data_IF_113347077011
#
_entry.id   IF_113347077011
#
_cell.length_a   1.000
_cell.length_b   1.000
_cell.length_c   1.000
_cell.angle_alpha   90.00
_cell.angle_beta   90.00
_cell.angle_gamma   90.00
#
_symmetry.space_group_name_H-M   'P 1'
#
loop_
_entity.id
_entity.type
_entity.pdbx_description
1 polymer ?
#
# COMPACT_ATOMS: atom_id res chain seq x y z
N UNK A 1 -23.64 -11.50 -24.39
CA UNK A 1 -22.76 -12.24 -23.81
C UNK A 1 -22.90 -11.66 -22.20
N UNK A 2 -23.13 -12.37 -21.47
CA UNK A 2 -23.18 -12.05 -19.54
C UNK A 2 -21.97 -11.33 -19.47
N UNK A 3 -22.31 -10.14 -18.00
CA UNK A 3 -21.43 -8.96 -17.91
C UNK A 3 -20.35 -9.55 -17.32
N UNK A 4 -18.92 -9.00 -17.33
CA UNK A 4 -17.82 -9.85 -17.11
C UNK A 4 -17.72 -9.33 -15.01
N UNK A 5 -18.45 -8.22 -14.94
CA UNK A 5 -18.52 -8.03 -13.53
C UNK A 5 -18.99 -9.08 -12.81
N UNK A 6 -20.28 -10.08 -13.32
CA UNK A 6 -20.59 -11.21 -12.47
C UNK A 6 -20.40 -12.07 -12.80
N UNK A 7 -19.22 -12.35 -13.53
CA UNK A 7 -18.31 -13.99 -13.68
C UNK A 7 -16.26 -13.98 -12.87
N UNK A 8 -16.56 -13.31 -12.14
CA UNK A 8 -15.45 -13.37 -11.57
C UNK A 8 -15.51 -14.54 -10.65
N UNK A 9 -14.64 -14.93 -10.18
CA UNK A 9 -13.75 -16.48 -9.84
C UNK A 9 -12.44 -16.94 -9.38
N UNK A 10 -12.60 -16.13 -8.29
CA UNK A 10 -11.23 -15.75 -7.74
C UNK A 10 -11.34 -16.91 -5.97
N UNK A 11 -12.30 -17.20 -5.34
CA UNK A 11 -12.66 -17.03 -4.01
C UNK A 11 -11.28 -18.03 -3.07
N UNK A 12 -10.80 -18.71 -3.88
CA UNK A 12 -9.52 -19.51 -3.93
C UNK A 12 -8.30 -18.28 -3.43
N UNK A 13 -8.21 -17.07 -3.63
CA UNK A 13 -6.94 -16.23 -3.54
C UNK A 13 -7.43 -15.46 -2.22
N UNK A 14 -8.23 -15.67 -1.79
CA UNK A 14 -8.77 -15.66 -0.70
C UNK A 14 -8.31 -16.52 0.48
N UNK A 15 -8.01 -17.58 0.45
CA UNK A 15 -7.20 -18.46 1.72
C UNK A 15 -5.34 -18.58 0.80
N UNK A 16 -5.03 -17.15 0.03
CA UNK A 16 -3.56 -16.96 0.36
C UNK A 16 -3.00 -15.50 0.08
N UNK A 17 -2.24 -15.38 1.58
CA UNK A 17 -1.96 -14.45 1.84
C UNK A 17 -1.00 -13.80 1.39
N UNK A 18 -0.50 -13.05 -0.04
CA UNK A 18 1.00 -13.04 -0.93
C UNK A 18 2.03 -12.27 0.00
N UNK A 19 1.50 -11.72 1.33
CA UNK A 19 2.82 -11.33 2.11
C UNK A 19 3.78 -12.25 3.06
N UNK A 20 3.20 -13.82 2.98
CA UNK A 20 4.05 -14.56 3.72
C UNK A 20 4.79 -15.18 3.30
N UNK A 21 6.19 -15.24 3.81
CA UNK A 21 7.25 -15.28 3.39
C UNK A 21 7.85 -13.98 2.20
N UNK A 22 7.31 -12.92 1.84
CA UNK A 22 7.90 -11.82 1.19
C UNK A 22 9.43 -11.74 1.36
N UNK A 23 9.86 -11.64 -0.22
CA UNK A 23 11.34 -11.15 0.02
C UNK A 23 11.81 -10.20 -0.73
N UNK A 24 12.55 -9.57 -1.23
CA UNK A 24 12.84 -9.04 -2.26
C UNK A 24 13.12 -9.51 -3.55
N UNK A 25 13.58 -10.91 -3.75
CA UNK A 25 13.46 -11.17 -4.74
C UNK A 25 12.27 -11.79 -5.42
N UNK A 26 11.13 -12.19 -4.22
CA UNK A 26 9.95 -12.47 -4.65
C UNK A 26 8.82 -11.16 -5.23
N UNK A 27 9.54 -10.05 -4.51
CA UNK A 27 8.53 -8.42 -5.19
C UNK A 27 9.14 -8.27 -6.63
N UNK A 28 10.57 -8.73 -6.64
CA UNK A 28 10.77 -8.55 -8.32
C UNK A 28 10.41 -9.38 -9.00
N UNK A 29 10.10 -10.90 -8.60
CA UNK A 29 9.72 -11.51 -9.40
C UNK A 29 8.28 -11.22 -10.17
N UNK A 30 7.37 -10.61 -8.58
CA UNK A 30 5.77 -10.48 -9.04
C UNK A 30 5.93 -8.81 -10.15
N UNK A 31 6.64 -8.09 -9.73
CA UNK A 31 6.56 -7.09 -11.03
C UNK A 31 7.37 -7.46 -12.49
N UNK A 32 8.31 -8.11 -12.86
CA UNK A 32 8.86 -8.36 -13.55
C UNK A 32 7.29 -9.35 -14.00
N UNK A 33 7.10 -10.53 -13.64
CA UNK A 33 5.66 -11.30 -14.03
C UNK A 33 4.62 -10.13 -14.29
N UNK A 34 4.28 -8.76 -13.68
CA UNK A 34 2.91 -8.31 -14.22
C UNK A 34 3.92 -7.39 -15.74
N UNK A 35 4.91 -6.82 -15.69
CA UNK A 35 5.62 -6.69 -16.75
C UNK A 35 5.03 -7.18 -18.00
N UNK A 36 5.36 -8.55 -18.08
CA UNK A 36 5.02 -9.44 -18.85
C UNK A 36 3.46 -9.66 -19.12
N UNK A 37 3.03 -9.28 -18.55
CA UNK A 37 1.02 -8.96 -18.37
C UNK A 37 0.32 -9.97 -17.81
N UNK A 38 1.64 -10.79 -16.80
CA UNK A 38 0.58 -11.43 -15.62
C UNK A 38 0.17 -10.85 -14.29
N UNK A 39 -0.85 -10.31 -14.62
CA UNK A 39 -0.83 -9.24 -13.61
C UNK A 39 -2.02 -9.96 -11.93
N UNK A 40 -2.41 -11.03 -12.10
CA UNK A 40 -3.07 -11.49 -11.16
C UNK A 40 -2.64 -11.51 -9.84
N UNK A 41 -0.91 -12.16 -9.40
CA UNK A 41 0.07 -11.79 -8.42
C UNK A 41 0.17 -10.80 -8.01
N UNK A 42 1.03 -9.65 -8.77
CA UNK A 42 1.28 -8.69 -8.54
C UNK A 42 -0.09 -8.18 -8.01
N UNK A 43 -0.99 -7.86 -8.61
CA UNK A 43 -2.09 -6.95 -8.36
C UNK A 43 -2.89 -7.35 -6.96
N UNK A 44 -2.63 -8.83 -6.55
CA UNK A 44 -3.13 -9.26 -5.04
C UNK A 44 -2.27 -8.62 -3.92
N UNK A 45 -1.18 -8.67 -4.63
CA UNK A 45 0.14 -8.81 -3.67
C UNK A 45 0.06 -6.82 -3.13
N UNK A 46 -0.01 -6.45 -4.45
CA UNK A 46 -0.24 -4.84 -4.03
C UNK A 46 -1.48 -4.17 -3.21
N UNK A 47 -2.37 -5.20 -3.50
CA UNK A 47 -3.71 -5.35 -2.38
C UNK A 47 -3.61 -5.67 -1.09
N UNK A 48 -2.82 -6.73 -1.06
CA UNK A 48 -2.52 -6.94 0.33
C UNK A 48 -1.60 -6.56 1.09
N UNK A 49 -0.65 -4.98 0.74
CA UNK A 49 0.68 -4.63 0.96
C UNK A 49 -0.48 -3.10 1.69
N UNK A 50 -1.25 -2.58 0.66
CA UNK A 50 -2.27 -1.19 0.95
C UNK A 50 -3.07 -1.98 2.23
N UNK A 51 -3.81 -2.48 2.32
CA UNK A 51 -4.35 -3.26 3.64
C UNK A 51 -3.50 -3.21 4.77
N UNK A 52 -2.09 -3.79 4.99
CA UNK A 52 -1.20 -4.14 5.61
C UNK A 52 -0.48 -3.18 6.81
N UNK A 53 -0.47 -2.34 5.47
CA UNK A 53 0.88 -1.04 6.67
C UNK A 53 -0.10 0.56 6.46
N UNK A 54 -0.20 0.76 7.84
CA UNK A 54 -1.08 1.71 8.50
C UNK A 54 -0.30 3.27 7.69
N UNK A 55 0.91 3.28 7.20
CA UNK A 55 1.31 4.76 5.97
C UNK A 55 0.35 4.32 4.80
N UNK A 56 1.15 3.43 4.44
CA UNK A 56 0.73 3.30 3.10
C UNK A 56 -1.47 3.21 2.76
N UNK A 57 -1.63 2.80 3.60
CA UNK A 57 -3.15 2.98 3.76
C UNK A 57 -3.22 4.56 4.03
N UNK A 58 -2.94 5.30 4.72
CA UNK A 58 -3.13 6.29 4.84
C UNK A 58 -3.17 7.46 3.91
N UNK A 59 -1.97 7.04 2.93
CA UNK A 59 -1.32 7.54 1.73
C UNK A 59 -2.51 7.33 0.64
N UNK A 60 -2.98 6.06 0.81
CA UNK A 60 -3.85 5.28 -0.52
C UNK A 60 -5.15 6.36 -0.01
N UNK A 61 -6.10 6.66 1.32
CA UNK A 61 -6.96 6.81 2.17
C UNK A 61 -7.60 8.26 1.21
N UNK A 62 -6.33 9.11 2.01
CA UNK A 62 -6.42 10.33 1.69
C UNK A 62 -6.42 11.00 0.67
N UNK A 63 -5.22 10.21 -0.78
CA UNK A 63 -5.61 10.21 -2.43
C UNK A 63 -6.66 10.23 -2.44
N UNK A 64 -7.60 9.15 -1.98
CA UNK A 64 -9.01 8.57 -2.34
C UNK A 64 -10.22 10.13 -2.03
N UNK A 65 -9.55 9.89 -0.82
CA UNK A 65 -10.78 11.53 0.12
C UNK A 65 -10.94 12.53 -0.98
N UNK A 66 -9.13 12.97 -1.46
CA UNK A 66 -9.01 13.98 -2.37
C UNK A 66 -9.67 14.08 -3.18
N UNK A 67 -9.74 13.28 -4.28
CA UNK A 67 -10.08 13.44 -5.49
C UNK A 67 -11.96 13.18 -5.49
N UNK A 68 -12.07 12.03 -4.08
CA UNK A 68 -13.83 12.29 -3.93
C UNK A 68 -14.52 13.64 -3.46
N UNK A 69 -13.73 14.67 -3.02
CA UNK A 69 -14.22 16.08 -2.63
C UNK A 69 -14.42 16.45 -3.21
N UNK A 70 -13.58 16.83 -4.77
CA UNK A 70 -13.43 17.40 -5.78
C UNK A 70 -15.21 17.67 -6.73
N UNK A 71 -15.66 18.46 -7.09
CA UNK A 71 -16.71 18.30 -7.74
C UNK A 71 -16.34 18.00 -8.98
N UNK A 72 -17.80 17.35 -9.88
CA UNK A 72 -17.26 16.84 -11.06
C UNK A 72 -18.38 18.00 -11.87
N UNK A 73 -17.96 18.27 -13.02
CA UNK A 73 -18.51 19.09 -14.19
C UNK A 73 -18.45 18.84 -15.62
N UNK A 74 -19.38 19.11 -16.85
CA UNK A 74 -19.26 19.16 -18.25
C UNK A 74 -18.84 20.28 -18.51
N UNK A 75 -17.90 20.62 -18.97
CA UNK A 75 -18.08 22.16 -19.37
C UNK A 75 -17.85 22.33 -20.84
N UNK A 76 -18.25 23.04 -21.77
CA UNK A 76 -18.16 23.23 -23.14
C UNK A 76 -17.48 23.64 -23.63
N UNK A 77 -16.77 23.43 -24.85
CA UNK A 77 -15.00 23.54 -25.51
C UNK A 77 -15.35 25.25 -25.21
N UNK A 78 -13.39 25.56 -24.86
CA UNK A 78 -13.30 26.88 -24.45
C UNK A 78 -13.72 27.74 -25.76
N UNK A 79 -13.00 27.23 -26.68
CA UNK A 79 -13.26 27.50 -28.26
C UNK A 79 -14.11 27.30 -29.21
N UNK A 80 -15.74 27.26 -28.52
CA UNK A 80 -16.60 26.72 -29.86
C UNK A 80 -16.50 27.14 -31.03
N UNK A 81 -16.22 26.34 -31.78
CA UNK A 81 -17.15 27.10 -33.40
C UNK A 81 -18.61 27.00 -33.43
N UNK A 82 -18.88 26.58 -33.02
CA UNK A 82 -20.85 26.57 -32.75
C UNK A 82 -21.07 26.36 -30.90
N UNK A 83 -20.78 27.94 -30.40
CA UNK A 83 -21.69 28.17 -29.26
C UNK A 83 -23.15 27.53 -28.39
N UNK A 84 -23.85 27.16 -29.38
CA UNK A 84 -24.64 27.02 -29.32
C UNK A 84 -25.00 25.25 -28.88
N UNK A 85 -24.27 24.82 -30.02
CA UNK A 85 -24.29 23.48 -30.01
C UNK A 85 -23.34 22.74 -29.16
N UNK A 86 -22.28 23.12 -28.68
CA UNK A 86 -21.54 23.01 -27.59
C UNK A 86 -21.86 23.02 -25.88
N UNK A 87 -23.06 24.13 -26.04
CA UNK A 87 -24.00 23.78 -24.95
C UNK A 87 -24.63 23.05 -24.50
N UNK A 88 -25.61 22.56 -25.57
CA UNK A 88 -26.43 21.87 -26.12
C UNK A 88 -25.77 19.87 -25.91
N UNK A 89 -24.68 19.94 -26.47
CA UNK A 89 -23.75 19.17 -25.82
C UNK A 89 -23.36 18.62 -24.81
N UNK A 90 -22.96 19.73 -23.90
CA UNK A 90 -22.82 20.01 -22.39
C UNK A 90 -23.87 19.33 -21.64
N UNK A 91 -25.04 20.03 -21.67
CA UNK A 91 -26.16 19.90 -21.30
C UNK A 91 -26.58 18.36 -21.24
N UNK A 92 -26.54 17.73 -22.58
CA UNK A 92 -27.14 16.51 -22.83
C UNK A 92 -26.26 15.29 -22.15
N UNK A 93 -24.64 15.74 -22.27
CA UNK A 93 -23.66 14.91 -21.16
C UNK A 93 -24.08 14.85 -19.80
N UNK A 94 -24.25 16.19 -19.31
CA UNK A 94 -24.63 16.45 -18.33
C UNK A 94 -25.92 15.30 -17.76
N UNK A 95 -26.59 15.36 -18.58
CA UNK A 95 -28.07 14.59 -18.05
C UNK A 95 -27.67 12.98 -18.79
N UNK A 96 -27.31 12.61 -19.20
CA UNK A 96 -26.07 11.25 -19.32
C UNK A 96 -25.27 10.47 -17.69
N UNK A 97 -24.46 11.76 -17.71
CA UNK A 97 -24.08 11.08 -16.17
C UNK A 97 -24.41 11.29 -15.22
N UNK A 98 -25.60 11.71 -14.84
CA UNK A 98 -26.65 12.14 -13.80
C UNK A 98 -27.25 10.91 -13.58
N UNK A 99 -27.15 10.04 -14.62
CA UNK A 99 -28.30 8.83 -15.29
C UNK A 99 -27.68 7.69 -14.50
N UNK A 100 -25.84 8.16 -14.56
CA UNK A 100 -24.88 6.83 -13.52
C UNK A 100 -25.33 7.06 -12.34
N UNK A 101 -25.49 5.80 -11.85
CA UNK A 101 -26.21 5.60 -10.83
C UNK A 101 -24.95 5.27 -9.73
N UNK A 102 -23.59 5.22 -10.04
CA UNK A 102 -22.19 5.18 -9.02
C UNK A 102 -21.51 5.69 -9.92
N UNK A 103 -21.01 7.09 -10.33
CA UNK A 103 -20.28 7.39 -10.93
C UNK A 103 -19.26 7.94 -10.27
N UNK A 104 -19.55 8.73 -8.97
CA UNK A 104 -18.68 8.81 -7.69
C UNK A 104 -17.90 7.76 -7.15
N UNK A 105 -18.63 6.28 -7.17
CA UNK A 105 -18.23 5.11 -6.57
C UNK A 105 -16.75 4.78 -7.48
N UNK A 106 -17.31 4.52 -8.69
CA UNK A 106 -16.80 4.25 -10.22
C UNK A 106 -15.31 5.25 -10.22
N UNK A 107 -15.39 6.31 -10.16
CA UNK A 107 -14.27 7.21 -10.36
C UNK A 107 -13.22 6.96 -9.28
N UNK A 108 -13.36 6.87 -7.81
CA UNK A 108 -12.80 6.09 -6.59
C UNK A 108 -12.67 4.82 -7.17
N UNK A 109 -12.53 4.10 -7.92
CA UNK A 109 -12.17 2.74 -8.06
C UNK A 109 -10.94 2.86 -9.44
N UNK A 110 -11.48 3.75 -10.21
CA UNK A 110 -10.65 4.03 -11.45
C UNK A 110 -9.50 4.71 -11.07
N UNK A 111 -9.41 5.36 -9.92
CA UNK A 111 -8.11 6.62 -9.82
C UNK A 111 -7.37 5.58 -8.63
N UNK A 112 -7.54 4.25 -8.52
CA UNK A 112 -6.38 3.29 -8.07
C UNK A 112 -5.59 2.67 -9.21
N UNK A 113 -5.94 3.01 -10.39
CA UNK A 113 -4.77 3.12 -11.63
C UNK A 113 -3.85 3.83 -11.30
N UNK A 114 -3.29 5.32 -10.55
CA UNK A 114 -2.25 5.87 -10.00
C UNK A 114 -1.35 5.14 -8.90
N UNK A 115 -2.11 4.11 -8.32
CA UNK A 115 -1.55 2.98 -7.55
C UNK A 115 -0.92 2.18 -8.22
N UNK A 116 -1.65 1.26 -8.73
CA UNK A 116 -2.09 -0.07 -9.54
C UNK A 116 -1.40 -0.31 -10.75
N UNK A 117 -1.41 1.01 -11.44
CA UNK A 117 -0.98 0.96 -12.79
C UNK A 117 -2.01 1.47 -14.10
N UNK A 118 -3.43 0.59 -13.75
CA UNK A 118 -4.66 0.52 -14.40
C UNK A 118 -5.63 0.26 -13.36
N UNK A 119 -6.89 0.58 -14.23
CA UNK A 119 -8.26 0.39 -13.30
C UNK A 119 -9.36 0.25 -14.59
N UNK A 120 -10.07 -0.50 -14.88
CA UNK A 120 -11.15 -1.04 -15.22
C UNK A 120 -12.32 -1.09 -15.04
N UNK A 121 -13.91 -0.34 -15.66
CA UNK A 121 -15.16 -0.22 -15.22
C UNK A 121 -15.87 -0.88 -16.10
N UNK A 122 -16.75 -1.65 -16.50
CA UNK A 122 -17.41 -2.40 -17.15
C UNK A 122 -18.95 -1.34 -17.40
N UNK A 123 -18.95 -1.10 -18.67
CA UNK A 123 -20.30 -0.64 -19.20
C UNK A 123 -21.60 -1.42 -18.73
N UNK A 124 -22.77 -0.74 -17.82
CA UNK A 124 -23.89 -1.45 -18.01
C UNK A 124 -24.85 -1.00 -18.11
N UNK A 125 -25.74 -1.26 -19.32
CA UNK A 125 -26.79 -0.48 -19.97
C UNK A 125 -28.31 -0.71 -19.65
N UNK A 126 -28.78 0.36 -20.01
CA UNK A 126 -30.12 -0.02 -19.46
C UNK A 126 -31.06 0.00 -20.88
N UNK A 127 -32.03 -0.33 -20.73
CA UNK A 127 -33.41 -1.01 -21.72
C UNK A 127 -32.96 -0.55 -23.22
N UNK A 128 -32.47 1.04 -23.10
CA UNK A 128 -32.61 2.11 -24.38
C UNK A 128 -31.12 2.08 -25.12
N UNK A 129 -30.40 1.08 -23.99
CA UNK A 129 -28.69 1.56 -24.72
C UNK A 129 -27.97 2.29 -24.09
N UNK A 130 -28.28 3.51 -23.17
CA UNK A 130 -27.98 4.18 -22.19
C UNK A 130 -27.11 3.54 -20.79
N UNK A 131 -26.04 4.25 -20.61
CA UNK A 131 -25.38 3.66 -19.52
C UNK A 131 -25.67 3.98 -18.13
N UNK A 132 -26.67 3.09 -17.69
CA UNK A 132 -26.99 3.64 -16.27
C UNK A 132 -25.47 3.08 -15.38
N UNK A 133 -24.93 2.16 -15.27
CA UNK A 133 -23.78 1.88 -14.22
C UNK A 133 -22.43 1.74 -14.85
N UNK A 134 -21.43 1.55 -13.74
CA UNK A 134 -19.85 1.47 -14.22
C UNK A 134 -19.57 0.65 -13.06
N UNK A 135 -19.26 -0.90 -13.54
CA UNK A 135 -19.00 -2.05 -12.58
C UNK A 135 -17.62 -2.31 -12.44
N UNK A 136 -16.59 -1.67 -11.42
CA UNK A 136 -15.50 -1.91 -11.45
C UNK A 136 -14.89 -3.61 -11.97
N UNK A 137 -14.31 -3.54 -12.31
CA UNK A 137 -13.71 -5.09 -12.55
C UNK A 137 -12.01 -5.05 -11.69
N UNK A 138 -11.69 -5.92 -10.74
CA UNK A 138 -10.61 -5.68 -10.12
C UNK A 138 -9.22 -5.84 -10.99
N UNK A 139 -8.00 -5.64 -10.40
CA UNK A 139 -6.98 -5.32 -11.35
C UNK A 139 -6.32 -6.75 -11.94
N UNK A 140 -6.47 -8.04 -10.57
CA UNK A 140 -6.10 -9.14 -10.27
C UNK A 140 -6.71 -9.81 -11.75
N UNK A 141 -7.92 -9.74 -11.99
CA UNK A 141 -8.71 -10.16 -13.27
C UNK A 141 -8.65 -10.06 -14.66
N UNK A 142 -7.22 -9.04 -15.04
CA UNK A 142 -6.87 -8.62 -16.06
C UNK A 142 -6.04 -9.05 -16.54
N UNK A 143 -5.56 -9.45 -17.86
CA UNK A 143 -3.68 -9.53 -18.03
C UNK A 143 -3.85 -8.91 -19.65
N UNK A 144 -2.49 -9.27 -20.39
CA UNK A 144 -2.34 -8.26 -20.98
C UNK A 144 -0.87 -8.80 -22.61
N UNK A 145 -0.83 -8.78 -23.24
CA UNK A 145 0.49 -9.59 -23.84
C UNK A 145 1.49 -8.58 -23.83
N UNK A 146 2.14 -8.83 -22.86
CA UNK A 146 3.51 -7.56 -22.51
C UNK A 146 2.74 -6.42 -22.19
N UNK A 147 3.74 -5.52 -22.56
CA UNK A 147 3.76 -3.80 -21.87
C UNK A 147 2.94 -3.14 -21.99
N UNK A 148 2.31 -3.10 -23.78
CA UNK A 148 1.24 -2.64 -24.54
C UNK A 148 0.67 -3.48 -25.59
N UNK A 149 0.27 -4.38 -25.10
CA UNK A 149 -0.72 -5.60 -25.72
C UNK A 149 -2.08 -5.28 -25.15
N UNK A 150 -3.20 -5.65 -25.77
CA UNK A 150 -4.79 -5.42 -25.63
C UNK A 150 -4.88 -6.15 -24.55
N UNK A 151 -5.62 -5.30 -23.74
CA UNK A 151 -6.59 -6.13 -22.00
C UNK A 151 -7.47 -7.27 -22.54
N UNK A 152 -7.33 -8.37 -22.22
CA UNK A 152 -7.99 -9.38 -21.75
C UNK A 152 -8.22 -9.44 -20.12
N UNK A 153 -9.61 -10.30 -19.95
CA UNK A 153 -10.00 -11.29 -19.18
C UNK A 153 -9.78 -12.32 -18.61
N UNK A 154 -8.60 -12.38 -17.68
CA UNK A 154 -8.39 -13.63 -16.66
C UNK A 154 -9.41 -13.79 -15.54
N UNK A 155 -10.48 -14.52 -16.26
CA UNK A 155 -11.54 -14.51 -15.26
C UNK A 155 -11.13 -15.49 -14.34
N UNK A 156 -10.31 -16.83 -13.72
CA UNK A 156 -10.22 -16.96 -12.89
C UNK A 156 -9.25 -16.48 -11.96
N UNK A 157 -8.60 -15.53 -12.59
CA UNK A 157 -7.61 -14.59 -11.98
C UNK A 157 -6.37 -15.51 -11.68
N UNK A 158 -5.89 -16.59 -12.86
CA UNK A 158 -5.18 -17.44 -12.30
C UNK A 158 -3.60 -16.69 -12.75
N UNK A 159 -3.23 -17.49 -11.79
CA UNK A 159 -1.33 -16.79 -11.61
C UNK A 159 -0.94 -16.98 -13.10
N UNK A 160 0.09 -16.03 -13.69
CA UNK A 160 1.21 -16.31 -14.64
C UNK A 160 0.42 -16.26 -16.21
N UNK A 161 -0.82 -16.12 -16.37
CA UNK A 161 -2.24 -15.76 -17.41
C UNK A 161 -1.41 -14.38 -18.28
N UNK A 162 -1.13 -13.95 -19.33
CA UNK A 162 -0.54 -13.37 -19.98
C UNK A 162 -1.51 -12.72 -20.80
N UNK A 163 -2.30 -13.73 -21.19
CA UNK A 163 -3.20 -13.48 -22.51
C UNK A 163 -4.75 -14.59 -21.80
N UNK A 164 -5.84 -13.61 -21.61
CA UNK A 164 -7.52 -14.36 -21.59
C UNK A 164 -7.70 -13.87 -22.56
N UNK A 165 -9.57 -14.01 -22.04
CA UNK A 165 -10.49 -14.03 -22.42
C UNK A 165 -11.26 -12.61 -23.43
N UNK A 166 -11.11 -12.30 -24.77
CA UNK A 166 -11.17 -11.24 -25.42
C UNK A 166 -12.11 -10.64 -24.87
N UNK A 167 -12.11 -9.39 -25.07
CA UNK A 167 -13.37 -7.95 -24.88
C UNK A 167 -13.54 -7.17 -25.89
N UNK A 168 -14.67 -6.67 -25.66
CA UNK A 168 -15.22 -5.33 -26.49
C UNK A 168 -14.34 -4.23 -25.94
N UNK A 169 -13.41 -3.55 -26.15
CA UNK A 169 -12.92 -2.16 -25.60
C UNK A 169 -13.96 -0.90 -25.46
N UNK A 170 -14.99 -1.23 -26.26
CA UNK A 170 -16.29 -0.28 -26.14
C UNK A 170 -17.17 -0.61 -24.86
N UNK A 171 -17.35 -1.90 -24.43
CA UNK A 171 -18.12 -2.56 -23.12
C UNK A 171 -17.29 -1.64 -22.03
N UNK A 172 -16.37 -1.31 -22.27
CA UNK A 172 -15.67 -1.01 -20.63
C UNK A 172 -14.79 0.64 -20.62
N UNK A 173 -14.90 1.62 -19.46
CA UNK A 173 -13.72 2.46 -19.40
C UNK A 173 -12.94 1.94 -18.81
N UNK A 174 -11.59 2.21 -19.81
CA UNK A 174 -10.34 2.23 -19.49
C UNK A 174 -9.30 3.29 -19.05
N UNK A 175 -8.46 2.88 -17.35
CA UNK A 175 -7.42 4.33 -17.05
C UNK A 175 -6.21 3.86 -16.96
N UNK A 176 -5.16 4.16 -17.85
CA UNK A 176 -3.82 3.73 -17.32
C UNK A 176 -3.07 4.71 -17.11
N UNK A 177 -2.15 4.37 -16.07
CA UNK A 177 -1.37 5.33 -15.41
C UNK A 177 0.22 4.89 -16.20
N UNK A 178 0.83 5.97 -16.45
CA UNK A 178 2.27 5.72 -16.84
C UNK A 178 2.94 5.10 -15.86
N UNK A 179 2.88 5.37 -14.23
CA UNK A 179 3.13 4.63 -13.58
C UNK A 179 2.65 3.96 -12.54
N UNK A 180 3.05 2.68 -11.75
CA UNK A 180 2.27 2.07 -11.02
C UNK A 180 2.98 2.49 -9.44
N UNK A 181 2.30 3.56 -8.79
CA UNK A 181 2.89 4.28 -6.99
C UNK A 181 3.21 2.89 -6.41
N UNK A 182 2.87 1.66 -6.08
CA UNK A 182 3.10 0.24 -5.31
C UNK A 182 3.97 -0.40 -6.14
N UNK A 183 4.50 0.06 -7.35
CA UNK A 183 5.86 -0.50 -7.57
C UNK A 183 7.01 -0.12 -6.69
N UNK A 184 7.49 1.52 -6.46
CA UNK A 184 8.12 2.17 -5.42
C UNK A 184 7.83 1.84 -3.84
N UNK A 185 6.17 1.73 -3.92
CA UNK A 185 5.88 1.56 -2.30
C UNK A 185 6.38 0.13 -1.86
N UNK A 186 6.24 -0.75 -2.83
CA UNK A 186 6.80 -2.19 -2.27
C UNK A 186 8.13 -2.38 -1.55
N UNK A 187 8.74 -1.88 -2.12
CA UNK A 187 10.43 -1.75 -1.78
C UNK A 187 10.60 -1.28 -0.67
N UNK A 188 10.00 0.01 -0.50
CA UNK A 188 9.75 1.12 0.44
C UNK A 188 9.02 0.12 1.85
N UNK A 189 7.74 -0.72 1.51
CA UNK A 189 6.89 -1.49 2.28
C UNK A 189 7.93 -2.85 3.02
N UNK A 190 8.71 -2.97 2.35
CA UNK A 190 9.90 -4.40 2.81
C UNK A 190 10.90 -4.09 3.63
N UNK A 191 11.75 -2.91 2.85
CA UNK A 191 12.38 -1.97 3.97
C UNK A 191 12.10 -1.69 5.47
N UNK A 192 10.84 -1.07 5.63
CA UNK A 192 10.56 -0.81 6.31
C UNK A 192 9.87 -1.88 7.55
N UNK A 193 9.31 -2.73 6.83
CA UNK A 193 9.05 -4.04 7.64
C UNK A 193 10.41 -4.95 8.37
N UNK A 194 11.30 -5.02 7.66
CA UNK A 194 12.65 -5.69 7.51
C UNK A 194 13.30 -4.19 9.03
N UNK A 195 13.50 -3.28 8.53
CA UNK A 195 13.88 -1.99 9.53
C UNK A 195 12.91 -2.44 11.14
N UNK A 196 11.71 -2.45 11.28
CA UNK A 196 11.05 -2.43 12.25
C UNK A 196 10.63 -3.75 13.03
N UNK A 197 11.00 -4.98 12.58
CA UNK A 197 11.18 -5.79 12.84
C UNK A 197 13.18 -5.82 13.60
N UNK A 198 14.09 -5.35 13.09
CA UNK A 198 15.18 -5.36 13.43
C UNK A 198 15.43 -4.31 14.98
N UNK A 199 14.55 -3.01 14.93
CA UNK A 199 13.94 -2.26 16.27
C UNK A 199 13.59 -3.45 16.59
N UNK A 200 12.70 -4.00 16.61
CA UNK A 200 12.23 -4.76 18.14
C UNK A 200 12.99 -5.44 18.75
N UNK A 201 13.81 -6.41 17.56
CA UNK A 201 14.50 -7.57 18.30
C UNK A 201 15.99 -7.05 18.96
N UNK A 202 16.39 -5.47 18.69
CA UNK A 202 16.85 -4.42 19.27
C UNK A 202 16.38 -4.21 20.85
N UNK A 203 14.87 -3.87 20.70
CA UNK A 203 14.55 -3.29 21.97
C UNK A 203 14.11 -4.87 22.94
N UNK A 204 13.86 -6.10 22.62
CA UNK A 204 14.07 -7.00 23.16
C UNK A 204 15.36 -7.54 23.70
N UNK A 205 16.28 -7.41 23.16
CA UNK A 205 17.97 -7.48 23.54
C UNK A 205 18.29 -6.59 24.55
N UNK A 206 18.18 -4.98 24.31
CA UNK A 206 18.77 -4.19 24.84
C UNK A 206 17.76 -3.15 25.33
N UNK A 207 16.20 -3.36 25.10
CA UNK A 207 15.45 -2.32 26.18
C UNK A 207 15.14 -2.62 27.18
N UNK A 208 15.63 -4.38 27.63
CA UNK A 208 15.35 -4.79 29.08
C UNK A 208 16.90 -5.00 29.49
N UNK A 209 17.57 -4.22 30.82
CA UNK A 209 18.94 -4.88 30.55
C UNK A 209 18.67 -6.64 31.74
N UNK A 210 19.78 -6.97 31.27
CA UNK A 210 19.92 -8.76 31.55
C UNK A 210 20.66 -8.17 32.74
N UNK A 211 19.57 -8.86 33.65
CA UNK A 211 20.68 -8.89 35.41
C UNK A 211 21.09 -10.13 36.06
N UNK A 212 21.89 -10.61 36.02
CA UNK A 212 22.59 -11.58 36.51
C UNK A 212 22.96 -11.46 38.35
N UNK A 213 23.19 -12.77 39.08
CA UNK A 213 23.34 -12.26 40.60
C UNK A 213 24.34 -13.04 40.05
N UNK A 214 25.58 -12.49 40.65
CA UNK A 214 26.85 -13.34 41.04
C UNK A 214 26.87 -13.96 42.41
N UNK A 215 27.50 -15.88 42.58
CA UNK A 215 27.74 -16.08 44.13
C UNK A 215 28.72 -15.82 44.39
N UNK A 216 29.07 -15.31 45.70
CA UNK A 216 29.65 -15.50 46.73
C UNK A 216 31.00 -16.63 46.46
N UNK A 217 31.84 -16.21 47.14
CA UNK A 217 32.90 -17.23 46.72
C UNK A 217 32.90 -18.69 47.88
N UNK A 218 33.11 -20.23 47.31
CA UNK A 218 32.52 -20.95 48.31
C UNK A 218 31.30 -21.80 48.42
N UNK A 219 30.27 -21.57 47.45
CA UNK A 219 29.27 -21.79 47.59
C UNK A 219 28.91 -23.23 46.98
N UNK A 220 28.40 -23.86 47.76
CA UNK A 220 27.70 -25.36 47.60
C UNK A 220 26.54 -25.94 46.65
N UNK A 221 26.76 -26.91 45.54
CA UNK A 221 26.00 -26.97 44.50
C UNK A 221 24.42 -26.45 45.14
N UNK A 222 23.76 -27.34 46.45
CA UNK A 222 22.45 -27.06 46.75
C UNK A 222 21.75 -25.56 46.82
N UNK A 223 22.71 -24.77 46.99
CA UNK A 223 22.76 -22.78 47.60
C UNK A 223 22.36 -22.19 46.26
N UNK A 224 23.24 -22.90 44.92
CA UNK A 224 23.01 -22.14 44.15
C UNK A 224 21.77 -21.63 43.14
N UNK A 225 20.90 -23.06 43.12
CA UNK A 225 19.69 -23.17 42.97
C UNK A 225 18.72 -22.87 43.60
N UNK A 226 18.78 -22.38 44.88
CA UNK A 226 17.99 -21.33 45.50
C UNK A 226 18.46 -19.73 45.57
N UNK A 227 19.68 -19.31 44.97
CA UNK A 227 19.75 -18.15 44.77
C UNK A 227 19.51 -18.09 42.97
N UNK A 228 19.20 -18.86 42.23
CA UNK A 228 18.98 -18.82 40.92
C UNK A 228 17.39 -18.60 41.02
N UNK A 229 16.52 -19.13 41.97
CA UNK A 229 15.23 -19.34 42.10
C UNK A 229 14.73 -17.96 42.82
N UNK A 230 15.87 -17.40 43.70
CA UNK A 230 15.83 -15.78 44.54
C UNK A 230 15.62 -14.76 43.54
N UNK A 231 16.68 -14.71 42.26
CA UNK A 231 17.00 -13.98 41.04
C UNK A 231 15.98 -14.04 40.06
N UNK A 232 14.84 -15.23 39.98
CA UNK A 232 13.80 -15.36 39.62
C UNK A 232 12.71 -14.72 40.16
N UNK A 233 12.75 -14.72 41.46
CA UNK A 233 11.70 -14.00 41.61
C UNK A 233 11.38 -12.81 42.19
N UNK A 234 12.39 -12.34 42.24
CA UNK A 234 13.12 -10.83 42.44
C UNK A 234 12.20 -9.70 41.67
N UNK A 235 12.59 -10.29 40.26
CA UNK A 235 11.95 -9.61 38.98
C UNK A 235 11.62 -10.01 37.70
N UNK A 236 10.72 -9.79 36.84
CA UNK A 236 10.07 -10.75 35.91
C UNK A 236 11.36 -10.37 34.20
N UNK A 237 11.69 -11.54 33.50
CA UNK A 237 12.22 -11.49 32.40
C UNK A 237 14.18 -11.25 32.63
N UNK A 238 14.87 -12.23 32.33
CA UNK A 238 15.83 -11.56 31.32
C UNK A 238 17.08 -11.92 32.73
N UNK A 239 17.10 -12.78 33.52
CA UNK A 239 17.44 -12.76 35.09
C UNK A 239 18.23 -14.56 35.07
N UNK A 240 19.42 -14.86 36.11
CA UNK A 240 20.06 -16.09 36.16
C UNK A 240 21.36 -15.64 37.23
N UNK A 241 21.61 -16.67 38.04
CA UNK A 241 22.43 -17.16 38.70
C UNK A 241 23.70 -17.32 37.88
N UNK A 242 24.97 -16.89 38.27
CA UNK A 242 26.24 -17.32 37.72
C UNK A 242 27.11 -17.56 38.84
N UNK A 243 27.96 -18.70 38.43
CA UNK A 243 28.73 -19.11 39.78
C UNK A 243 29.88 -18.01 39.91
N UNK A 244 30.82 -17.82 41.37
CA UNK A 244 31.39 -16.88 41.77
C UNK A 244 32.94 -17.04 40.60
N UNK A 245 33.37 -16.27 39.76
CA UNK A 245 33.99 -16.03 39.05
C UNK A 245 34.38 -16.09 37.59
N UNK A 246 32.77 -15.62 37.48
CA UNK A 246 32.27 -15.59 36.14
C UNK A 246 32.75 -14.55 35.76
N UNK A 247 33.22 -14.04 34.55
CA UNK A 247 33.26 -12.75 33.69
C UNK A 247 32.26 -12.57 32.86
N UNK A 248 31.38 -11.31 33.06
CA UNK A 248 30.38 -11.12 32.18
C UNK A 248 30.62 -10.12 31.27
N UNK A 249 30.79 -10.39 30.03
CA UNK A 249 30.86 -9.23 28.59
C UNK A 249 29.89 -8.82 27.88
N UNK A 250 29.35 -7.78 28.28
CA UNK A 250 28.06 -7.37 27.28
C UNK A 250 28.75 -6.59 26.04
N UNK A 251 28.55 -6.93 24.94
CA UNK A 251 28.67 -6.09 23.58
C UNK A 251 27.62 -5.00 23.42
N UNK A 252 28.01 -4.12 23.37
CA UNK A 252 27.20 -2.93 23.25
C UNK A 252 26.72 -2.92 21.57
N UNK A 253 25.42 -3.14 21.42
CA UNK A 253 25.16 -3.12 20.33
C UNK A 253 24.69 -1.80 19.62
N UNK A 254 24.69 -0.73 20.15
CA UNK A 254 24.67 0.29 20.06
C UNK A 254 25.86 0.67 19.46
N UNK A 255 26.39 1.27 17.68
CA UNK A 255 27.01 2.19 17.06
C UNK A 255 27.45 3.27 18.63
N UNK A 256 28.30 4.48 17.82
CA UNK A 256 28.89 5.18 18.54
C UNK A 256 27.77 6.28 19.26
N UNK A 257 28.20 6.32 20.40
CA UNK A 257 26.80 6.96 21.08
C UNK A 257 26.04 6.37 21.72
N UNK A 258 25.77 4.99 21.50
CA UNK A 258 24.64 3.94 22.16
C UNK A 258 23.22 4.73 21.73
N UNK A 259 22.80 4.98 20.89
CA UNK A 259 21.41 5.26 19.62
C UNK A 259 21.79 4.25 18.67
N UNK A 260 20.50 3.56 18.97
CA UNK A 260 20.42 2.41 17.23
C UNK A 260 20.03 3.53 16.57
N UNK A 261 20.14 2.98 14.86
CA UNK A 261 19.81 3.75 13.74
C UNK A 261 18.54 3.21 13.60
N UNK A 262 17.65 2.65 13.65
CA UNK A 262 16.35 1.79 13.13
C UNK A 262 15.57 3.09 13.16
N UNK A 263 15.62 4.17 14.41
CA UNK A 263 14.65 5.06 14.29
C UNK A 263 14.98 6.16 12.92
N UNK A 264 16.39 6.69 12.98
CA UNK A 264 16.33 7.44 11.71
C UNK A 264 15.88 6.66 10.25
N UNK A 265 16.27 5.61 10.14
CA UNK A 265 15.76 4.86 9.38
C UNK A 265 14.51 4.46 8.74
N UNK A 266 13.45 4.58 9.90
CA UNK A 266 11.50 4.86 10.01
C UNK A 266 11.58 6.00 9.61
N UNK A 267 12.24 6.53 9.66
CA UNK A 267 11.83 8.61 9.62
C UNK A 267 12.11 8.30 8.08
N UNK A 268 13.24 8.25 7.95
CA UNK A 268 13.45 8.41 6.31
C UNK A 268 12.60 7.37 5.43
N UNK A 269 12.20 6.12 5.53
CA UNK A 269 11.46 5.78 4.66
C UNK A 269 10.13 6.30 4.75
N UNK A 270 9.43 7.03 6.07
CA UNK A 270 8.05 7.50 6.19
C UNK A 270 7.89 8.65 5.53
N UNK A 271 9.45 9.30 5.55
CA UNK A 271 9.59 10.45 4.50
C UNK A 271 9.46 10.18 3.33
N UNK A 272 9.48 9.14 2.73
CA UNK A 272 10.02 8.81 0.88
C UNK A 272 8.62 8.03 0.71
N UNK A 273 7.59 7.77 1.60
CA UNK A 273 6.47 7.25 1.37
C UNK A 273 5.53 8.41 1.46
N UNK A 274 5.33 9.08 1.95
CA UNK A 274 5.00 10.62 2.39
C UNK A 274 4.87 11.84 1.20
N UNK A 275 6.17 11.49 0.53
CA UNK A 275 6.84 12.56 -0.47
C UNK A 275 6.19 12.02 -1.81
N UNK A 276 6.28 10.48 -2.36
CA UNK A 276 5.57 9.87 -3.04
C UNK A 276 3.78 10.04 -3.17
N UNK A 277 3.36 9.94 -2.26
CA UNK A 277 2.00 9.48 -1.74
C UNK A 277 1.06 11.34 -1.75
N UNK A 278 2.08 12.10 -1.27
CA UNK A 278 0.95 13.65 -0.90
C UNK A 278 1.98 14.73 -1.64
N UNK A 279 3.13 14.65 -2.45
CA UNK A 279 3.72 15.20 -2.99
C UNK A 279 4.82 16.51 -2.11
N UNK A 280 4.12 16.83 -0.26
CA UNK A 280 4.93 17.58 0.83
C UNK A 280 5.73 16.35 1.67
N UNK A 281 6.48 17.31 1.64
CA UNK A 281 7.81 16.44 2.63
C UNK A 281 7.51 16.54 4.37
N UNK A 282 6.31 17.27 4.84
CA UNK A 282 5.36 17.12 5.37
C UNK A 282 5.01 15.54 6.07
N UNK A 283 5.55 14.92 7.18
CA UNK A 283 4.79 13.82 7.23
C UNK A 283 3.47 14.40 8.07
N UNK A 284 2.60 13.46 7.54
CA UNK A 284 1.37 13.97 8.66
C UNK A 284 0.75 14.63 10.07
N UNK A 285 1.86 14.21 10.46
CA UNK A 285 2.19 15.11 11.67
C UNK A 285 3.41 16.52 11.99
N UNK A 286 2.61 17.77 11.96
CA UNK A 286 3.32 18.91 11.93
C UNK A 286 4.54 18.93 12.58
N UNK A 287 5.58 19.01 12.06
CA UNK A 287 7.00 19.15 12.59
C UNK A 287 6.44 20.54 13.50
N UNK A 288 7.16 20.43 14.82
CA UNK A 288 7.01 21.00 15.68
C UNK A 288 7.89 22.48 15.06
N UNK A 289 7.44 23.67 14.87
CA UNK A 289 8.02 24.69 14.13
C UNK A 289 7.37 24.94 12.76
N UNK A 290 6.84 24.23 12.41
CA UNK A 290 6.12 24.72 10.65
C UNK A 290 4.80 25.55 10.94
N UNK A 291 5.05 27.15 10.49
CA UNK A 291 4.43 27.95 10.16
C UNK A 291 3.04 27.81 9.54
N UNK A 292 1.76 28.66 9.83
CA UNK A 292 0.65 28.82 8.88
C UNK A 292 0.41 28.65 7.43
N UNK A 293 1.84 29.02 7.08
CA UNK A 293 2.39 29.60 5.85
C UNK A 293 2.50 28.08 4.96
N UNK A 294 3.43 27.22 5.95
CA UNK A 294 3.83 26.01 5.07
C UNK A 294 2.96 24.87 4.97
N UNK A 295 1.95 24.84 5.75
CA UNK A 295 0.50 24.62 6.17
C UNK A 295 -0.33 24.87 4.78
N UNK A 296 -0.50 25.77 4.51
CA UNK A 296 -1.34 26.51 3.02
C UNK A 296 0.04 25.45 1.79
N UNK A 297 0.66 25.70 2.01
CA UNK A 297 1.49 25.10 0.52
C UNK A 297 1.74 23.69 0.47
N UNK A 298 1.50 22.90 1.92
CA UNK A 298 1.57 21.44 1.65
C UNK A 298 -0.19 21.06 1.17
N UNK A 299 -1.09 21.46 1.82
CA UNK A 299 -2.50 21.31 1.20
C UNK A 299 -2.84 21.91 -0.19
N UNK A 300 -1.89 22.71 -0.68
CA UNK A 300 -1.98 23.31 -2.39
C UNK A 300 -1.24 22.23 -2.72
N UNK A 301 0.25 21.89 -2.78
CA UNK A 301 0.98 20.63 -3.20
C UNK A 301 0.15 19.48 -3.55
N UNK A 302 -0.61 18.81 -1.75
CA UNK A 302 -1.84 17.30 -2.25
C UNK A 302 -3.00 17.50 -2.88
N UNK A 303 -3.72 19.19 -3.23
CA UNK A 303 -4.60 19.06 -4.08
C UNK A 303 -4.15 18.60 -5.74
N UNK A 304 -3.25 19.73 -6.03
CA UNK A 304 -2.20 19.39 -7.68
C UNK A 304 -2.06 18.07 -7.51
N UNK A 305 -1.58 17.10 -6.32
CA UNK A 305 -1.30 15.62 -6.59
C UNK A 305 -2.48 14.80 -6.84
N UNK A 306 -3.49 15.07 -5.92
CA UNK A 306 -4.99 14.67 -5.99
C UNK A 306 -5.33 14.59 -7.45
N UNK A 307 -5.20 15.98 -8.40
CA UNK A 307 -6.10 16.61 -9.11
C UNK A 307 -5.29 15.51 -10.44
N UNK A 308 -3.81 15.86 -10.37
CA UNK A 308 -3.35 15.00 -11.76
C UNK A 308 -3.21 13.71 -12.06
#
# INVERSE_FOLDING_TARGET
MAAVFLQKDNAWREFLNPLRGLTMDRIMQLVEQGERGACADLQWFYQAMERSDALIATVVMRRRAALLSSQWDVQPEREPTDPVLAREQAAFLRDEYDKVGNLRECVAFLSTATFRGYAHAEKHYDGKGGVMRLEPVEQWFWCREGMFGEWTYNREARSGVTAGERVRRGDFVFVEAPMAMNRILAVQYFQRNLCLKDWVGYLEVYGIPSVFFVGPPGVKAGKEEEYLRIARDLMSDGRGYLPNGTDIKYVNGGGAGGRAPFRDHLDYIDRQITLLGTGGLLTMLTEAGSGTLAGSAHAEAFRQVAQA
#
